data_IF_472754310782
#
_entry.id   IF_472754310782
#
_cell.length_a   1.000
_cell.length_b   1.000
_cell.length_c   1.000
_cell.angle_alpha   90.00
_cell.angle_beta   90.00
_cell.angle_gamma   90.00
#
_symmetry.space_group_name_H-M   'P 1'
#
loop_
_entity.id
_entity.type
_entity.pdbx_description
1 polymer ?
#
# COMPACT_ATOMS: atom_id res chain seq x y z
N UNK A 1 -2.38 -7.00 5.59
CA UNK A 1 -1.89 -7.00 4.29
C UNK A 1 -2.46 -7.57 3.53
N UNK A 2 -3.08 -6.94 2.59
CA UNK A 2 -3.74 -8.57 1.94
C UNK A 2 -3.32 -9.05 0.76
N UNK A 3 -2.39 -7.68 0.00
CA UNK A 3 -1.95 -8.98 -1.53
C UNK A 3 -0.19 -8.70 -0.91
N UNK A 4 0.42 -9.63 -2.01
CA UNK A 4 1.65 -9.07 -2.28
C UNK A 4 1.60 -9.35 -4.19
N UNK A 5 2.39 -7.99 -4.59
CA UNK A 5 2.96 -7.95 -6.24
C UNK A 5 3.85 -7.71 -6.50
N UNK A 6 3.85 -8.91 -7.32
CA UNK A 6 5.25 -9.13 -7.77
C UNK A 6 5.47 -7.93 -9.36
N UNK A 7 5.88 -7.32 -9.82
CA UNK A 7 6.34 -6.17 -11.06
C UNK A 7 7.09 -6.68 -11.86
N UNK A 8 8.20 -7.55 -11.71
CA UNK A 8 9.37 -7.97 -12.24
C UNK A 8 10.81 -7.20 -11.76
N UNK A 9 10.57 -5.97 -11.01
CA UNK A 9 11.43 -5.23 -10.53
C UNK A 9 11.65 -5.34 -8.83
N UNK A 10 10.17 -4.67 -8.36
CA UNK A 10 9.76 -4.48 -7.03
C UNK A 10 8.58 -6.11 -6.72
N UNK A 11 8.67 -6.24 -5.27
CA UNK A 11 7.69 -6.78 -4.70
C UNK A 11 7.12 -5.53 -3.91
N UNK A 12 5.89 -5.47 -3.61
CA UNK A 12 4.81 -4.48 -3.81
C UNK A 12 4.37 -4.81 -2.87
N UNK A 13 4.01 -4.91 -1.27
CA UNK A 13 2.75 -4.95 -0.29
C UNK A 13 1.82 -4.21 -0.36
N UNK A 14 0.54 -4.13 -0.66
CA UNK A 14 -0.83 -3.43 -0.54
C UNK A 14 -1.53 -3.58 0.12
N UNK A 15 -2.38 -3.26 1.35
CA UNK A 15 -3.14 -3.07 1.61
C UNK A 15 -4.59 -2.56 2.09
N UNK A 16 -5.61 -3.04 1.71
CA UNK A 16 -6.65 -2.55 1.69
C UNK A 16 -7.63 -2.47 2.51
N UNK A 17 -8.08 -1.08 2.60
CA UNK A 17 -9.26 -0.96 3.81
C UNK A 17 -10.73 -0.09 3.03
N UNK A 18 -11.60 -0.42 3.73
CA UNK A 18 -13.25 -0.07 3.03
C UNK A 18 -13.40 1.22 3.94
N UNK A 19 -12.71 1.50 4.85
CA UNK A 19 -13.22 2.50 5.81
C UNK A 19 -11.97 3.70 5.91
N UNK A 20 -12.47 5.08 6.44
CA UNK A 20 -11.15 5.97 6.96
C UNK A 20 -10.31 5.46 7.93
N UNK A 21 -10.47 4.75 9.02
CA UNK A 21 -9.60 4.47 9.74
C UNK A 21 -8.48 3.81 9.13
N UNK A 22 -7.51 4.48 9.37
CA UNK A 22 -5.99 3.98 8.32
C UNK A 22 -5.01 3.45 9.37
N UNK A 23 -5.24 2.72 10.49
CA UNK A 23 -3.70 1.85 10.94
C UNK A 23 -4.08 0.68 10.06
N UNK A 24 -2.67 0.51 9.17
CA UNK A 24 -1.97 -0.50 9.05
C UNK A 24 -0.66 -1.42 9.68
N UNK A 25 -1.35 -1.73 11.03
CA UNK A 25 -0.27 -2.93 11.54
C UNK A 25 0.02 -3.62 10.94
N UNK A 26 -0.31 -4.38 9.88
CA UNK A 26 0.41 -5.94 9.48
C UNK A 26 1.32 -5.22 8.22
N UNK A 27 0.68 -3.95 7.62
CA UNK A 27 2.19 -3.30 6.35
C UNK A 27 3.20 -3.02 7.52
N UNK A 28 3.14 -2.13 8.12
CA UNK A 28 4.30 -1.66 8.87
C UNK A 28 4.66 -2.69 9.30
N UNK A 29 4.62 -3.81 9.94
CA UNK A 29 5.26 -5.13 10.34
C UNK A 29 6.00 -5.60 9.08
N UNK A 30 5.27 -5.90 7.90
CA UNK A 30 6.18 -6.32 6.51
C UNK A 30 6.85 -5.32 6.47
N UNK A 31 6.72 -3.73 6.27
CA UNK A 31 7.90 -2.91 5.98
C UNK A 31 9.00 -2.64 6.91
N UNK A 32 8.72 -3.14 8.06
CA UNK A 32 9.91 -3.15 8.93
C UNK A 32 11.21 -3.88 8.69
N UNK A 33 10.26 -5.24 8.70
CA UNK A 33 11.10 -6.65 8.70
C UNK A 33 11.84 -6.82 6.93
N UNK A 34 11.04 -6.43 5.91
CA UNK A 34 11.99 -6.32 4.86
C UNK A 34 12.27 -5.31 3.85
N UNK A 35 11.91 -4.08 4.39
CA UNK A 35 12.02 -2.81 3.68
C UNK A 35 11.79 -2.94 2.12
N UNK A 36 10.46 -2.99 1.81
CA UNK A 36 10.38 -2.97 0.61
C UNK A 36 10.16 -1.58 -0.54
N UNK A 37 11.08 -1.07 -1.23
CA UNK A 37 11.26 -0.61 -2.01
C UNK A 37 9.54 0.51 -2.73
N UNK A 38 9.06 0.09 -2.44
CA UNK A 38 7.11 0.85 -2.05
C UNK A 38 6.30 -0.12 -1.56
N UNK A 39 5.37 0.54 -0.53
CA UNK A 39 4.45 0.11 0.04
C UNK A 39 2.92 0.95 -0.17
N UNK A 40 1.88 -0.02 -0.58
CA UNK A 40 0.53 1.02 -0.50
C UNK A 40 -0.36 0.53 0.29
N UNK A 41 -0.98 1.43 0.72
CA UNK A 41 -2.43 1.29 1.35
C UNK A 41 -2.95 2.34 0.49
N UNK A 42 -4.45 1.00 0.25
CA UNK A 42 -5.69 1.79 -0.61
C UNK A 42 -6.85 1.91 0.29
N UNK A 43 -7.45 2.92 -0.10
CA UNK A 43 -8.43 3.30 0.76
C UNK A 43 -9.67 4.30 -0.01
N UNK A 44 -10.76 4.30 1.17
CA UNK A 44 -11.77 5.38 0.26
C UNK A 44 -11.11 7.16 1.17
N UNK A 45 -9.80 7.09 1.57
CA UNK A 45 -9.00 8.33 2.08
C UNK A 45 -8.59 9.25 1.00
N UNK A 46 -8.26 10.07 0.81
CA UNK A 46 -7.27 10.77 -0.27
C UNK A 46 -6.02 10.22 -0.68
N UNK A 47 -5.57 10.93 -1.70
CA UNK A 47 -4.11 10.35 -1.90
C UNK A 47 -3.18 11.02 -1.16
N UNK A 48 -1.98 10.61 -0.67
CA UNK A 48 -0.99 10.57 0.47
C UNK A 48 0.17 10.15 0.49
N UNK A 49 1.28 10.99 -0.09
CA UNK A 49 2.50 10.05 0.27
C UNK A 49 3.15 10.54 1.20
N UNK A 50 3.75 10.04 2.35
CA UNK A 50 4.58 9.32 2.81
C UNK A 50 5.69 8.79 2.97
N UNK A 51 6.67 8.59 4.14
CA UNK A 51 8.16 8.75 3.72
C UNK A 51 7.96 7.53 3.56
N UNK A 52 7.50 6.20 3.54
CA UNK A 52 7.63 4.60 3.76
C UNK A 52 6.20 4.01 3.17
N UNK A 53 5.21 4.76 2.67
CA UNK A 53 3.53 4.74 2.62
C UNK A 53 3.05 5.34 1.36
N UNK A 54 2.75 5.06 0.58
CA UNK A 54 1.78 5.19 -0.72
C UNK A 54 0.18 5.35 -0.17
N UNK A 55 -0.79 6.12 0.46
CA UNK A 55 -2.02 6.05 0.12
C UNK A 55 -2.48 6.72 -0.98
N UNK A 56 -3.61 5.45 -1.51
CA UNK A 56 -4.00 5.62 -3.10
C UNK A 56 -4.80 5.43 -2.74
N UNK A 57 -6.51 6.69 -2.81
CA UNK A 57 -7.46 6.11 -3.08
C UNK A 57 -8.07 5.02 -3.74
N UNK A 58 -9.38 4.53 -3.05
CA UNK A 58 -9.65 3.18 -3.67
C UNK A 58 -9.79 3.20 -5.48
N UNK A 59 -10.70 4.55 -5.39
CA UNK A 59 -10.98 4.38 -7.06
C UNK A 59 -9.54 4.56 -7.98
N UNK A 60 -8.65 5.53 -7.45
CA UNK A 60 -7.59 5.25 -8.19
C UNK A 60 -6.15 4.02 -8.60
N UNK A 61 -7.24 2.87 -7.96
CA UNK A 61 -5.94 1.28 -7.55
C UNK A 61 -5.83 1.19 -9.21
N UNK A 62 -6.76 1.38 -10.29
CA UNK A 62 -6.65 1.12 -11.65
C UNK A 62 -5.28 2.17 -12.39
N UNK A 63 -4.82 2.91 -11.76
CA UNK A 63 -3.67 3.44 -12.11
C UNK A 63 -2.27 2.96 -11.58
N UNK A 64 -2.42 1.64 -10.74
CA UNK A 64 -1.29 1.03 -10.43
C UNK A 64 -0.96 0.47 -11.99
N UNK A 65 0.02 0.70 -12.54
CA UNK A 65 0.58 0.10 -13.66
C UNK A 65 1.48 -0.97 -13.10
N UNK A 66 1.55 -2.02 -13.90
CA UNK A 66 2.29 -3.21 -14.04
C UNK A 66 3.55 -2.93 -14.42
#
# INVERSE_FOLDING_TARGET
MDFLVDNGTDVIPIEVKAETHLKAKSLKTYCEKFKPNKAIRTSMSDYRQEEWLLNLPLWAVETLNK
#
